data_IF_088028928673
#
_entry.id   IF_088028928673
#
_cell.length_a   1.000
_cell.length_b   1.000
_cell.length_c   1.000
_cell.angle_alpha   90.00
_cell.angle_beta   90.00
_cell.angle_gamma   90.00
#
_symmetry.space_group_name_H-M   'P 1'
#
loop_
_entity.id
_entity.type
_entity.pdbx_description
1 polymer ?
2 water ?
#
# COMPACT_ATOMS: atom_id res chain seq x y z
N UNK A 1 28.91 -11.25 3.17
CA UNK A 1 28.52 -11.05 1.74
C UNK A 1 27.04 -10.71 1.56
N UNK A 2 26.18 -11.31 2.39
CA UNK A 2 24.75 -11.07 2.31
C UNK A 2 24.40 -9.70 2.85
N UNK A 3 23.51 -8.99 2.16
CA UNK A 3 22.99 -7.73 2.67
C UNK A 3 21.66 -7.98 3.37
N UNK A 4 21.65 -7.76 4.68
CA UNK A 4 20.43 -7.93 5.46
C UNK A 4 19.69 -6.62 5.71
N UNK A 5 20.42 -5.54 5.95
CA UNK A 5 19.82 -4.29 6.41
C UNK A 5 19.71 -3.28 5.28
N UNK A 6 18.51 -2.73 5.11
CA UNK A 6 18.26 -1.68 4.12
C UNK A 6 17.77 -0.43 4.85
N UNK A 7 18.26 0.73 4.43
CA UNK A 7 17.91 1.99 5.07
C UNK A 7 17.05 2.87 4.17
N UNK A 8 16.35 3.80 4.81
CA UNK A 8 15.55 4.80 4.11
C UNK A 8 16.46 5.69 3.28
N UNK A 9 17.61 6.06 3.85
CA UNK A 9 18.59 6.89 3.16
C UNK A 9 18.95 6.31 1.79
N UNK A 10 19.06 4.98 1.70
CA UNK A 10 19.43 4.32 0.45
C UNK A 10 18.26 3.79 -0.41
N UNK A 11 17.03 4.05 0.01
CA UNK A 11 15.84 3.59 -0.69
C UNK A 11 15.51 4.49 -1.89
N UNK A 12 14.54 4.04 -2.69
CA UNK A 12 13.92 4.86 -3.73
C UNK A 12 12.56 5.33 -3.24
N UNK A 13 12.28 6.62 -3.44
CA UNK A 13 11.01 7.19 -3.05
C UNK A 13 10.24 7.60 -4.30
N UNK A 14 8.95 7.29 -4.32
CA UNK A 14 8.07 7.62 -5.44
C UNK A 14 6.80 8.22 -4.85
N UNK A 15 6.20 9.18 -5.55
CA UNK A 15 4.79 9.47 -5.30
C UNK A 15 3.96 8.68 -6.30
N UNK A 16 3.06 7.86 -5.76
CA UNK A 16 2.22 6.97 -6.54
C UNK A 16 0.77 7.30 -6.17
N UNK A 17 0.06 7.99 -7.06
CA UNK A 17 -1.38 8.23 -6.87
C UNK A 17 -1.77 8.90 -5.55
N UNK A 18 -0.92 9.79 -5.04
CA UNK A 18 -1.20 10.47 -3.79
C UNK A 18 -0.48 9.90 -2.57
N UNK A 19 0.17 8.75 -2.71
CA UNK A 19 0.96 8.21 -1.59
C UNK A 19 2.45 8.41 -1.82
N UNK A 20 3.21 8.47 -0.73
CA UNK A 20 4.66 8.50 -0.80
C UNK A 20 5.16 7.11 -0.42
N UNK A 21 5.76 6.44 -1.40
CA UNK A 21 6.20 5.05 -1.28
C UNK A 21 7.70 5.00 -1.05
N UNK A 22 8.13 4.23 -0.06
CA UNK A 22 9.55 3.97 0.15
C UNK A 22 9.83 2.52 -0.24
N UNK A 23 10.62 2.34 -1.30
CA UNK A 23 11.02 1.02 -1.78
C UNK A 23 12.47 0.78 -1.41
N UNK A 24 12.71 -0.16 -0.51
CA UNK A 24 14.04 -0.34 0.06
C UNK A 24 15.04 -0.96 -0.90
N UNK A 25 14.56 -1.81 -1.81
CA UNK A 25 15.41 -2.42 -2.84
C UNK A 25 15.85 -3.84 -2.57
N UNK A 26 15.40 -4.42 -1.46
CA UNK A 26 15.65 -5.83 -1.20
C UNK A 26 14.94 -6.69 -2.23
N UNK A 27 15.50 -7.88 -2.50
CA UNK A 27 14.89 -8.85 -3.40
C UNK A 27 14.63 -10.12 -2.60
N UNK A 28 13.39 -10.60 -2.64
CA UNK A 28 12.99 -11.80 -1.93
C UNK A 28 11.72 -12.27 -2.61
N UNK A 29 11.74 -13.47 -3.21
CA UNK A 29 10.57 -13.90 -3.95
C UNK A 29 9.30 -14.04 -3.09
N UNK A 30 9.46 -14.25 -1.79
CA UNK A 30 8.31 -14.57 -0.95
C UNK A 30 7.51 -13.33 -0.52
N UNK A 31 8.15 -12.17 -0.47
CA UNK A 31 7.45 -10.98 -0.03
C UNK A 31 8.23 -9.72 -0.34
N UNK A 32 7.48 -8.65 -0.58
CA UNK A 32 8.01 -7.30 -0.72
C UNK A 32 7.42 -6.46 0.40
N UNK A 33 8.28 -5.85 1.21
CA UNK A 33 7.84 -4.96 2.27
C UNK A 33 8.29 -3.54 1.94
N UNK A 34 7.33 -2.61 1.98
CA UNK A 34 7.56 -1.20 1.66
C UNK A 34 6.91 -0.33 2.72
N UNK A 35 7.29 0.94 2.75
CA UNK A 35 6.64 1.92 3.61
C UNK A 35 5.70 2.76 2.76
N UNK A 36 4.54 3.10 3.31
CA UNK A 36 3.56 3.96 2.65
C UNK A 36 3.23 5.11 3.58
N UNK A 37 3.41 6.33 3.08
CA UNK A 37 2.96 7.53 3.77
C UNK A 37 1.83 8.14 2.94
N UNK A 38 0.70 8.44 3.58
CA UNK A 38 -0.42 9.01 2.84
C UNK A 38 -1.00 10.19 3.60
N UNK A 39 -1.17 11.30 2.89
CA UNK A 39 -1.70 12.52 3.49
C UNK A 39 -3.22 12.63 3.34
N UNK A 40 -3.74 12.24 2.17
CA UNK A 40 -5.19 12.29 1.91
C UNK A 40 -5.75 11.01 1.31
N UNK A 41 -5.01 10.38 0.39
CA UNK A 41 -5.49 9.13 -0.17
C UNK A 41 -4.61 8.52 -1.22
N UNK A 42 -4.96 7.29 -1.58
CA UNK A 42 -4.46 6.62 -2.76
C UNK A 42 -5.58 6.73 -3.80
N UNK A 43 -5.42 7.70 -4.69
CA UNK A 43 -6.50 8.13 -5.58
C UNK A 43 -6.55 7.32 -6.88
N UNK A 44 -6.53 6.01 -6.71
CA UNK A 44 -6.60 5.07 -7.80
C UNK A 44 -6.99 3.75 -7.19
N UNK A 45 -7.87 3.03 -7.87
CA UNK A 45 -8.30 1.71 -7.44
C UNK A 45 -7.66 0.68 -8.35
N UNK A 46 -7.11 -0.35 -7.73
CA UNK A 46 -6.39 -1.40 -8.44
C UNK A 46 -6.70 -2.72 -7.80
N UNK A 47 -6.28 -3.79 -8.45
CA UNK A 47 -6.23 -5.10 -7.80
C UNK A 47 -4.97 -5.81 -8.25
N UNK A 48 -4.60 -6.85 -7.51
CA UNK A 48 -3.42 -7.63 -7.84
C UNK A 48 -3.84 -9.09 -7.98
N UNK A 49 -3.55 -9.69 -9.13
CA UNK A 49 -4.05 -11.03 -9.45
C UNK A 49 -3.34 -12.17 -8.70
N UNK A 50 -2.18 -11.87 -8.11
CA UNK A 50 -1.31 -12.90 -7.53
C UNK A 50 -1.01 -12.72 -6.03
N UNK A 51 -0.94 -11.47 -5.56
CA UNK A 51 -0.39 -11.19 -4.22
C UNK A 51 -1.41 -10.60 -3.26
N UNK A 52 -1.34 -11.03 -2.00
CA UNK A 52 -2.08 -10.38 -0.95
C UNK A 52 -1.35 -9.13 -0.51
N UNK A 53 -2.11 -8.13 -0.06
CA UNK A 53 -1.57 -6.87 0.43
C UNK A 53 -1.97 -6.75 1.89
N UNK A 54 -0.98 -6.65 2.77
CA UNK A 54 -1.24 -6.54 4.20
C UNK A 54 -0.67 -5.23 4.70
N UNK A 55 -1.56 -4.36 5.17
CA UNK A 55 -1.18 -3.04 5.66
C UNK A 55 -1.18 -3.04 7.18
N UNK A 56 -0.06 -2.66 7.77
CA UNK A 56 -0.01 -2.37 9.20
C UNK A 56 0.01 -0.87 9.39
N UNK A 57 -0.93 -0.34 10.19
CA UNK A 57 -1.04 1.11 10.38
C UNK A 57 -0.19 1.52 11.57
N UNK A 58 0.92 2.21 11.29
CA UNK A 58 1.83 2.66 12.35
C UNK A 58 1.19 3.82 13.11
N UNK A 59 0.59 4.74 12.36
CA UNK A 59 -0.01 5.92 12.95
C UNK A 59 -1.07 6.50 12.04
N UNK A 60 -1.95 7.31 12.63
CA UNK A 60 -2.99 7.97 11.90
C UNK A 60 -4.28 7.20 11.80
N UNK A 61 -5.09 7.61 10.83
CA UNK A 61 -6.44 7.10 10.67
C UNK A 61 -6.82 7.20 9.21
N UNK A 62 -7.61 6.24 8.75
CA UNK A 62 -8.09 6.25 7.37
C UNK A 62 -9.22 5.27 7.15
N UNK A 63 -9.53 5.04 5.87
CA UNK A 63 -10.59 4.11 5.48
C UNK A 63 -10.17 3.43 4.18
N UNK A 64 -10.18 2.11 4.19
CA UNK A 64 -9.93 1.33 3.00
C UNK A 64 -11.25 1.01 2.32
N UNK A 65 -11.23 0.98 0.99
CA UNK A 65 -12.35 0.50 0.20
C UNK A 65 -11.91 -0.77 -0.50
N UNK A 66 -12.47 -1.89 -0.06
CA UNK A 66 -12.06 -3.21 -0.50
C UNK A 66 -13.26 -3.85 -1.17
N UNK A 67 -13.16 -4.04 -2.48
CA UNK A 67 -14.33 -4.38 -3.31
C UNK A 67 -15.52 -3.47 -2.96
N UNK A 68 -15.21 -2.18 -2.85
CA UNK A 68 -16.16 -1.09 -2.60
C UNK A 68 -16.70 -0.99 -1.16
N UNK A 69 -16.28 -1.90 -0.28
CA UNK A 69 -16.73 -1.90 1.10
C UNK A 69 -15.78 -1.07 1.94
N UNK A 70 -16.33 -0.14 2.71
CA UNK A 70 -15.54 0.67 3.63
C UNK A 70 -15.06 -0.17 4.82
N UNK A 71 -13.76 -0.06 5.08
CA UNK A 71 -13.11 -0.72 6.21
C UNK A 71 -12.28 0.34 6.94
N UNK A 72 -12.78 0.84 8.08
CA UNK A 72 -12.05 1.86 8.84
C UNK A 72 -10.77 1.31 9.41
N UNK A 73 -9.76 2.17 9.50
CA UNK A 73 -8.45 1.76 9.99
C UNK A 73 -7.88 2.82 10.90
N UNK A 74 -7.22 2.37 11.96
CA UNK A 74 -6.54 3.25 12.89
C UNK A 74 -5.22 2.67 13.30
N UNK A 75 -4.45 3.44 14.06
CA UNK A 75 -3.12 3.04 14.49
C UNK A 75 -3.15 1.68 15.19
N UNK A 76 -2.22 0.82 14.78
CA UNK A 76 -2.03 -0.55 15.26
C UNK A 76 -2.95 -1.61 14.64
N UNK A 77 -3.88 -1.20 13.76
CA UNK A 77 -4.71 -2.15 13.04
C UNK A 77 -3.92 -2.82 11.92
N UNK A 78 -4.36 -4.02 11.58
CA UNK A 78 -3.81 -4.79 10.46
C UNK A 78 -4.93 -5.01 9.45
N UNK A 79 -4.68 -4.61 8.20
CA UNK A 79 -5.65 -4.75 7.13
C UNK A 79 -5.07 -5.75 6.14
N UNK A 80 -5.73 -6.89 5.98
CA UNK A 80 -5.23 -7.99 5.16
C UNK A 80 -6.16 -8.18 3.95
N UNK A 81 -5.62 -8.00 2.75
CA UNK A 81 -6.43 -8.01 1.53
C UNK A 81 -6.00 -9.17 0.63
N UNK A 82 -6.93 -10.10 0.35
CA UNK A 82 -6.59 -11.22 -0.54
C UNK A 82 -6.29 -10.77 -1.97
N UNK A 83 -5.62 -11.61 -2.76
CA UNK A 83 -5.49 -11.30 -4.18
C UNK A 83 -6.85 -11.10 -4.84
N UNK A 84 -6.84 -10.41 -5.97
CA UNK A 84 -8.04 -10.18 -6.78
C UNK A 84 -9.13 -9.40 -6.04
N UNK A 85 -8.71 -8.52 -5.14
CA UNK A 85 -9.60 -7.62 -4.42
C UNK A 85 -9.32 -6.19 -4.87
N UNK A 86 -10.36 -5.44 -5.26
CA UNK A 86 -10.19 -4.03 -5.58
C UNK A 86 -9.84 -3.23 -4.33
N UNK A 87 -8.81 -2.39 -4.44
CA UNK A 87 -8.32 -1.59 -3.32
C UNK A 87 -8.21 -0.12 -3.71
N UNK A 88 -8.79 0.76 -2.91
CA UNK A 88 -8.28 2.13 -2.77
C UNK A 88 -8.44 2.53 -1.30
N UNK A 89 -7.96 3.70 -0.93
CA UNK A 89 -8.06 4.13 0.46
C UNK A 89 -7.86 5.61 0.59
N UNK A 90 -8.44 6.16 1.66
CA UNK A 90 -8.26 7.54 2.04
C UNK A 90 -7.70 7.54 3.44
N UNK A 91 -7.00 8.60 3.80
CA UNK A 91 -6.53 8.75 5.16
C UNK A 91 -5.31 9.61 5.27
N UNK A 92 -4.97 9.88 6.52
CA UNK A 92 -3.72 10.49 6.88
C UNK A 92 -3.04 9.45 7.77
N UNK A 93 -2.13 8.68 7.17
CA UNK A 93 -1.58 7.47 7.80
C UNK A 93 -0.14 7.22 7.42
N UNK A 94 0.57 6.55 8.32
CA UNK A 94 1.85 5.92 8.03
C UNK A 94 1.65 4.42 8.18
N UNK A 95 2.10 3.66 7.18
CA UNK A 95 1.86 2.23 7.13
C UNK A 95 3.08 1.47 6.68
N UNK A 96 3.13 0.20 7.05
CA UNK A 96 4.07 -0.76 6.49
C UNK A 96 3.24 -1.74 5.68
N UNK A 97 3.59 -1.92 4.41
CA UNK A 97 2.82 -2.77 3.50
C UNK A 97 3.63 -3.97 3.09
N UNK A 98 3.04 -5.15 3.26
CA UNK A 98 3.61 -6.41 2.79
C UNK A 98 2.82 -6.89 1.57
N UNK A 99 3.51 -7.13 0.46
CA UNK A 99 2.92 -7.73 -0.74
C UNK A 99 3.52 -9.13 -0.83
N UNK A 100 2.69 -10.16 -0.85
CA UNK A 100 3.18 -11.56 -0.80
C UNK A 100 2.36 -12.44 -1.74
N UNK A 101 2.99 -13.19 -2.63
CA UNK A 101 4.43 -13.16 -2.88
C UNK A 101 4.90 -11.84 -3.47
N UNK A 102 6.20 -11.74 -3.76
CA UNK A 102 6.83 -10.49 -4.15
C UNK A 102 6.07 -9.75 -5.23
N UNK A 103 6.00 -8.44 -5.04
CA UNK A 103 5.34 -7.55 -5.98
C UNK A 103 5.94 -7.67 -7.37
N UNK A 104 5.06 -7.78 -8.35
CA UNK A 104 5.42 -7.73 -9.75
C UNK A 104 4.44 -6.79 -10.42
N UNK A 105 4.97 -5.74 -11.03
CA UNK A 105 4.18 -4.72 -11.74
C UNK A 105 3.10 -5.33 -12.65
N UNK A 106 3.45 -6.42 -13.31
CA UNK A 106 2.55 -7.09 -14.26
C UNK A 106 1.29 -7.64 -13.59
N UNK A 107 1.36 -7.91 -12.29
CA UNK A 107 0.23 -8.47 -11.54
C UNK A 107 -0.80 -7.44 -11.12
N UNK A 108 -0.42 -6.17 -11.12
CA UNK A 108 -1.28 -5.10 -10.64
C UNK A 108 -2.12 -4.59 -11.81
N UNK A 109 -3.40 -4.39 -11.57
CA UNK A 109 -4.35 -4.03 -12.63
C UNK A 109 -5.08 -2.76 -12.23
N UNK A 110 -5.09 -1.77 -13.13
CA UNK A 110 -5.84 -0.55 -12.92
C UNK A 110 -7.33 -0.78 -13.10
N UNK A 111 -8.14 -0.25 -12.18
CA UNK A 111 -9.60 -0.28 -12.31
C UNK A 111 -10.08 1.11 -12.70
N UNK A 112 -9.79 2.10 -11.86
CA UNK A 112 -10.26 3.47 -12.09
C UNK A 112 -9.47 4.46 -11.27
N UNK A 113 -9.44 5.72 -11.71
CA UNK A 113 -8.96 6.81 -10.90
C UNK A 113 -10.08 7.25 -9.96
N UNK A 114 -9.68 7.88 -8.86
CA UNK A 114 -10.60 8.35 -7.83
C UNK A 114 -10.36 9.84 -7.71
N UNK A 115 -11.42 10.63 -7.75
CA UNK A 115 -11.28 12.06 -7.66
C UNK A 115 -10.70 12.48 -6.30
N UNK A 116 -9.74 13.40 -6.31
CA UNK A 116 -9.12 13.88 -5.07
C UNK A 116 -10.14 14.47 -4.08
N UNK A 117 -11.25 14.97 -4.61
CA UNK A 117 -12.32 15.50 -3.77
C UNK A 117 -13.08 14.44 -2.97
N UNK A 118 -12.94 13.16 -3.34
CA UNK A 118 -13.68 12.10 -2.68
C UNK A 118 -13.11 11.74 -1.32
N UNK A 119 -11.85 12.10 -1.07
CA UNK A 119 -11.26 11.82 0.23
C UNK A 119 -11.78 12.81 1.25
N UNK A 120 -12.25 12.32 2.40
CA UNK A 120 -12.67 13.23 3.46
C UNK A 120 -11.52 13.70 4.36
N UNK A 121 -10.28 13.38 4.00
CA UNK A 121 -9.10 13.78 4.78
C UNK A 121 -8.41 14.99 4.15
#
# INVERSE_FOLDING_TARGET
MTKYKYTVEESERFNKHGIDLTVYGQVDPSATVVRVSVERGHFQEFFNVRSSYTYYVVSGQGVFYLNSEAVPAGATDLITVPPNTRIHYFGSMEMVLTVAPAFNEQDERHVRFISESESPY
#
